data_IF_801524534410
#
_entry.id   IF_801524534410
#
_cell.length_a   1.000
_cell.length_b   1.000
_cell.length_c   1.000
_cell.angle_alpha   90.00
_cell.angle_beta   90.00
_cell.angle_gamma   90.00
#
_symmetry.space_group_name_H-M   'P 1'
#
loop_
_entity.id
_entity.type
_entity.pdbx_description
1 polymer ?
#
# COMPACT_ATOMS: atom_id res chain seq x y z
N UNK A 1 -48.41 62.23 19.81
CA UNK A 1 -48.16 61.99 18.41
C UNK A 1 -46.65 61.56 18.20
N UNK A 2 -46.63 60.38 18.92
CA UNK A 2 -45.09 59.51 18.22
C UNK A 2 -45.10 58.31 17.60
N UNK A 3 -44.98 57.98 16.23
CA UNK A 3 -44.92 56.27 15.82
C UNK A 3 -43.58 55.93 15.92
N UNK A 4 -43.39 54.83 17.10
CA UNK A 4 -42.49 54.16 16.81
C UNK A 4 -42.32 52.88 15.95
N UNK A 5 -41.15 52.88 14.77
CA UNK A 5 -40.87 51.97 14.08
C UNK A 5 -40.03 51.20 14.59
N UNK A 6 -40.47 49.77 14.93
CA UNK A 6 -40.00 48.33 15.37
C UNK A 6 -38.97 47.82 13.50
N UNK A 7 -37.83 47.84 14.59
CA UNK A 7 -36.82 47.17 13.12
C UNK A 7 -36.65 45.43 13.45
N UNK A 8 -37.08 44.65 12.58
CA UNK A 8 -37.09 43.30 13.01
C UNK A 8 -35.82 42.56 12.62
N UNK A 9 -35.01 42.43 13.25
CA UNK A 9 -33.42 41.81 12.87
C UNK A 9 -34.27 40.36 12.63
N UNK A 10 -33.84 39.75 11.37
CA UNK A 10 -33.71 38.92 10.84
C UNK A 10 -32.80 37.69 11.12
N UNK A 11 -32.63 37.00 11.95
CA UNK A 11 -32.00 36.63 12.14
C UNK A 11 -31.15 34.97 10.75
N UNK A 12 -30.12 35.09 10.31
CA UNK A 12 -30.34 34.56 9.21
C UNK A 12 -29.54 33.34 9.62
N UNK A 13 -30.14 32.11 9.66
CA UNK A 13 -29.70 30.68 10.24
C UNK A 13 -28.54 30.35 9.28
N UNK A 14 -27.00 30.23 9.11
CA UNK A 14 -26.14 29.63 8.28
C UNK A 14 -26.16 28.16 8.85
N UNK A 15 -27.02 27.43 7.96
CA UNK A 15 -26.78 26.11 8.20
C UNK A 15 -25.41 25.54 7.12
N UNK A 16 -24.22 25.32 8.52
CA UNK A 16 -23.32 24.69 7.59
C UNK A 16 -23.57 23.49 7.34
N UNK A 17 -23.56 23.01 6.61
CA UNK A 17 -23.43 21.43 5.97
C UNK A 17 -22.02 20.86 5.96
N UNK A 18 -21.85 20.13 6.74
CA UNK A 18 -21.02 19.25 7.06
C UNK A 18 -21.15 18.43 6.33
N UNK A 19 -20.14 18.32 5.19
CA UNK A 19 -20.31 16.89 4.45
C UNK A 19 -18.83 16.37 5.39
N UNK A 20 -19.91 15.36 6.40
CA UNK A 20 -19.08 14.01 6.08
C UNK A 20 -18.87 12.75 5.59
N UNK A 21 -17.24 13.20 4.72
CA UNK A 21 -16.85 12.26 4.25
C UNK A 21 -17.08 10.57 4.61
N UNK A 22 -17.90 10.20 4.64
CA UNK A 22 -17.59 8.77 4.90
C UNK A 22 -16.46 8.23 4.77
N UNK A 23 -15.31 7.87 5.72
CA UNK A 23 -14.47 7.04 5.04
C UNK A 23 -14.99 5.76 5.17
N UNK A 24 -14.90 5.55 3.98
CA UNK A 24 -15.31 4.26 3.25
C UNK A 24 -14.00 2.94 3.99
N UNK A 25 -14.10 2.32 4.89
CA UNK A 25 -13.89 1.00 5.39
C UNK A 25 -13.50 0.16 3.98
N UNK A 26 -12.60 0.44 3.47
CA UNK A 26 -12.05 -0.31 2.06
C UNK A 26 -10.97 -0.41 2.22
N UNK A 27 -10.37 -1.19 1.75
CA UNK A 27 -8.49 -1.59 1.32
C UNK A 27 -7.95 -0.49 0.70
N UNK A 28 -6.58 -0.35 0.45
CA UNK A 28 -6.06 0.52 0.02
C UNK A 28 -6.15 0.82 -1.75
N UNK A 29 -6.13 2.06 -2.53
CA UNK A 29 -6.14 1.90 -3.56
C UNK A 29 -5.41 2.06 -4.54
N UNK A 30 -4.87 1.58 -5.39
CA UNK A 30 -4.11 1.56 -6.56
C UNK A 30 -3.22 2.30 -6.59
N UNK A 31 -3.63 3.68 -6.48
CA UNK A 31 -3.35 4.99 -6.57
C UNK A 31 -1.88 5.17 -5.21
N UNK A 32 -2.80 4.79 -3.96
CA UNK A 32 -2.13 4.44 -3.06
C UNK A 32 -0.56 3.43 -3.12
N UNK A 33 -0.81 2.60 -3.14
CA UNK A 33 0.33 1.53 -3.28
C UNK A 33 1.15 2.22 -4.64
N UNK A 34 1.17 2.97 -5.72
CA UNK A 34 1.88 3.24 -6.65
C UNK A 34 2.69 4.21 -5.39
N UNK A 35 1.86 5.57 -4.92
CA UNK A 35 2.47 6.66 -3.90
C UNK A 35 3.42 5.88 -2.87
N UNK A 36 2.96 4.89 -2.50
CA UNK A 36 4.06 4.35 -1.01
C UNK A 36 4.68 2.97 -1.78
N UNK A 37 4.81 2.60 -2.80
CA UNK A 37 6.23 2.04 -3.67
C UNK A 37 7.32 2.85 -4.31
N UNK A 38 6.95 4.28 -4.39
CA UNK A 38 7.68 5.28 -4.96
C UNK A 38 8.72 5.92 -3.58
N UNK A 39 7.58 5.83 -2.45
CA UNK A 39 8.33 6.72 -1.62
C UNK A 39 9.30 5.91 -1.04
N UNK A 40 8.81 4.55 -1.04
CA UNK A 40 9.87 3.15 -0.54
C UNK A 40 11.19 3.15 -1.16
N UNK A 41 10.70 3.20 -2.29
CA UNK A 41 11.59 3.70 -3.37
C UNK A 41 12.85 4.77 -3.36
N UNK A 42 12.18 5.99 -3.12
CA UNK A 42 12.82 6.95 -2.68
C UNK A 42 13.62 6.99 -1.37
N UNK A 43 12.93 6.28 -0.27
CA UNK A 43 13.57 6.13 0.88
C UNK A 43 15.08 5.18 1.41
N UNK A 44 14.91 4.20 0.49
CA UNK A 44 16.07 3.28 0.40
C UNK A 44 16.95 3.93 -0.47
N UNK A 45 16.65 4.65 -1.43
CA UNK A 45 18.22 5.49 -2.29
C UNK A 45 18.31 6.22 -0.88
N UNK A 46 17.93 6.92 -0.48
CA UNK A 46 18.29 8.08 0.78
C UNK A 46 19.12 7.76 1.84
N UNK A 47 18.37 6.89 2.28
CA UNK A 47 19.02 5.78 3.65
C UNK A 47 19.94 5.03 3.41
N UNK A 48 19.66 3.96 2.38
CA UNK A 48 20.41 2.58 2.20
C UNK A 48 19.46 1.77 2.93
N UNK A 49 19.52 0.56 2.31
CA UNK A 49 18.90 -0.60 2.71
C UNK A 49 19.24 -1.38 3.76
N UNK A 50 20.16 -0.72 4.99
CA UNK A 50 20.73 -0.68 6.66
C UNK A 50 19.34 -0.73 7.33
N UNK A 51 19.15 1.11 7.16
CA UNK A 51 18.55 1.51 7.69
C UNK A 51 16.70 1.76 7.15
N UNK A 52 16.76 1.35 5.69
CA UNK A 52 15.43 1.31 5.23
C UNK A 52 14.70 0.51 5.08
N UNK A 53 15.41 -1.22 5.19
CA UNK A 53 14.55 -2.66 5.76
C UNK A 53 14.54 -2.47 6.87
N UNK A 54 14.82 -1.82 7.82
CA UNK A 54 14.15 -2.13 9.79
C UNK A 54 12.66 -1.08 9.32
N UNK A 55 12.72 -0.13 8.80
CA UNK A 55 11.55 0.91 8.66
C UNK A 55 10.38 0.48 7.93
N UNK A 56 10.61 -0.20 6.72
CA UNK A 56 9.65 -1.02 6.23
C UNK A 56 9.12 -2.63 7.27
N UNK A 57 10.03 -3.28 7.67
CA UNK A 57 9.19 -4.35 8.67
C UNK A 57 8.87 -3.50 10.20
N UNK A 58 8.61 -2.51 9.87
CA UNK A 58 7.92 -2.22 11.40
C UNK A 58 6.16 -1.74 11.10
N UNK A 59 5.47 -2.40 11.07
CA UNK A 59 4.03 -3.21 11.02
C UNK A 59 3.23 -1.81 11.38
N UNK A 60 3.92 -0.93 12.11
CA UNK A 60 3.34 0.37 12.51
C UNK A 60 3.60 1.32 12.29
N UNK A 61 5.04 1.32 10.88
CA UNK A 61 5.75 2.22 10.11
C UNK A 61 4.75 2.82 9.36
N UNK A 62 5.40 4.11 8.53
CA UNK A 62 5.16 4.64 7.60
C UNK A 62 4.96 4.12 6.33
N UNK A 63 5.35 2.59 5.89
CA UNK A 63 5.15 1.56 5.12
C UNK A 63 4.07 0.48 5.13
N UNK A 64 3.08 0.55 6.11
CA UNK A 64 2.29 0.06 5.73
C UNK A 64 0.69 0.76 6.40
N UNK A 65 -0.41 0.67 5.77
CA UNK A 65 -1.69 1.56 6.17
C UNK A 65 -2.47 0.54 5.48
N UNK A 66 -3.55 0.15 6.73
CA UNK A 66 -5.02 -0.70 5.95
C UNK A 66 -4.11 -1.74 5.73
N UNK A 67 -4.61 -2.69 4.54
CA UNK A 67 -4.03 -3.28 3.71
C UNK A 67 -2.82 -3.43 3.50
N UNK A 68 -2.47 -2.30 2.71
CA UNK A 68 -1.31 -2.02 2.45
C UNK A 68 -0.02 -2.67 2.73
N UNK A 69 0.81 -2.83 2.38
CA UNK A 69 2.29 -2.76 2.97
C UNK A 69 3.16 -2.81 1.98
N UNK A 70 4.51 -2.39 2.07
CA UNK A 70 5.87 -2.72 1.40
C UNK A 70 6.36 -4.11 1.53
N UNK A 71 6.71 -4.52 0.35
CA UNK A 71 7.94 -6.08 0.33
C UNK A 71 9.01 -5.93 -0.62
N UNK A 72 10.24 -6.07 -0.12
CA UNK A 72 11.25 -5.64 -0.59
C UNK A 72 11.71 -6.99 -1.15
N UNK A 73 12.24 -7.47 -2.53
CA UNK A 73 12.72 -9.01 -2.74
C UNK A 73 14.22 -8.94 -3.32
N UNK A 74 15.11 -9.80 -3.37
CA UNK A 74 16.27 -9.60 -3.98
C UNK A 74 15.93 -10.58 -5.61
N UNK A 75 16.61 -10.16 -6.84
CA UNK A 75 16.40 -10.53 -7.96
C UNK A 75 16.52 -12.73 -7.65
N UNK A 76 17.54 -13.18 -7.17
CA UNK A 76 17.08 -14.65 -6.46
C UNK A 76 15.78 -14.68 -5.87
N UNK A 77 14.54 -13.79 -5.48
CA UNK A 77 13.49 -14.27 -5.09
C UNK A 77 13.31 -14.68 -3.39
N UNK A 78 15.09 -14.06 -2.98
CA UNK A 78 14.24 -13.93 -1.27
C UNK A 78 13.73 -12.62 -0.34
N UNK A 79 12.99 -12.64 0.35
CA UNK A 79 12.78 -11.99 0.65
C UNK A 79 13.88 -10.87 1.51
N UNK A 80 13.77 -9.90 2.08
CA UNK A 80 14.48 -8.58 2.18
C UNK A 80 14.17 -7.79 2.92
N UNK A 81 12.67 -7.08 2.74
CA UNK A 81 12.05 -6.55 4.03
C UNK A 81 10.37 -6.74 3.44
N UNK A 82 9.58 -6.92 4.82
CA UNK A 82 8.21 -7.55 4.70
C UNK A 82 7.50 -6.67 5.91
N UNK A 83 6.66 -5.86 5.21
CA UNK A 83 6.01 -4.99 6.29
C UNK A 83 4.55 -5.53 6.96
N UNK A 84 4.16 -6.65 6.58
CA UNK A 84 3.02 -7.21 7.41
C UNK A 84 3.45 -8.45 8.09
N UNK A 85 4.36 -9.25 7.39
CA UNK A 85 5.06 -10.18 7.99
C UNK A 85 6.37 -10.82 8.17
N UNK A 86 7.07 -10.43 9.67
CA UNK A 86 7.87 -10.53 9.82
C UNK A 86 9.07 -11.89 9.57
N UNK A 87 8.53 -13.10 9.30
CA UNK A 87 8.87 -14.42 9.47
C UNK A 87 9.19 -14.55 7.64
N UNK A 88 8.92 -14.15 6.77
CA UNK A 88 8.88 -14.17 5.30
C UNK A 88 10.44 -14.00 5.14
N UNK A 89 11.03 -13.04 5.88
CA UNK A 89 12.12 -11.68 5.84
C UNK A 89 13.61 -12.67 6.10
N UNK A 90 14.62 -12.92 4.56
CA UNK A 90 15.51 -13.79 4.96
C UNK A 90 15.20 -15.26 4.02
N UNK A 91 13.78 -15.44 3.60
CA UNK A 91 13.13 -16.48 3.40
C UNK A 91 13.12 -16.81 1.57
N UNK A 92 13.94 -17.74 0.84
CA UNK A 92 13.87 -17.77 -0.24
C UNK A 92 12.21 -17.92 -0.93
N UNK A 93 11.75 -17.21 -1.67
CA UNK A 93 10.39 -17.49 -1.94
C UNK A 93 9.96 -17.72 -3.56
N UNK A 94 11.37 -18.37 -4.21
CA UNK A 94 10.71 -18.00 -5.75
C UNK A 94 9.75 -19.59 -6.60
N UNK A 95 10.60 -20.35 -4.98
CA UNK A 95 9.05 -21.40 -6.01
C UNK A 95 7.88 -21.48 -5.38
N UNK A 96 7.41 -20.37 -4.42
CA UNK A 96 6.22 -19.98 -3.63
C UNK A 96 4.84 -19.55 -4.95
N UNK A 97 3.72 -20.63 -4.59
CA UNK A 97 2.82 -20.53 -5.32
C UNK A 97 1.58 -19.70 -4.47
N UNK A 98 0.40 -19.46 -5.71
CA UNK A 98 -0.42 -18.66 -5.06
C UNK A 98 -1.97 -20.21 -4.93
N UNK A 99 -2.86 -19.58 -4.25
CA UNK A 99 -3.84 -20.99 -4.46
C UNK A 99 -4.63 -21.53 -5.60
N UNK A 100 -4.29 -20.47 -7.47
CA UNK A 100 -4.44 -21.48 -8.11
C UNK A 100 -2.64 -22.04 -8.84
N UNK A 101 -2.19 -22.05 -7.99
CA UNK A 101 -0.59 -22.60 -8.85
C UNK A 101 0.14 -21.70 -9.07
N UNK A 102 -0.19 -20.57 -9.51
CA UNK A 102 0.68 -19.56 -10.21
C UNK A 102 1.88 -18.58 -9.29
N UNK A 103 3.17 -18.90 -10.04
CA UNK A 103 4.79 -18.92 -9.26
C UNK A 103 4.48 -17.69 -9.14
N UNK A 104 4.67 -16.82 -8.50
CA UNK A 104 3.92 -15.27 -8.22
C UNK A 104 5.53 -14.68 -8.04
N UNK A 105 5.79 -15.05 -7.54
CA UNK A 105 7.51 -14.76 -6.89
C UNK A 105 8.28 -14.60 -8.54
N UNK A 106 8.61 -16.22 -9.12
CA UNK A 106 9.13 -16.25 -10.06
C UNK A 106 8.82 -15.02 -11.01
N UNK A 107 7.53 -15.16 -11.68
CA UNK A 107 7.19 -13.98 -12.48
C UNK A 107 7.39 -12.71 -12.25
N UNK A 108 7.36 -12.55 -11.11
CA UNK A 108 7.72 -11.02 -10.67
C UNK A 108 9.17 -10.44 -10.75
N UNK A 109 10.00 -11.41 -10.40
CA UNK A 109 11.43 -11.29 -10.70
C UNK A 109 11.65 -11.33 -12.00
N UNK A 110 10.98 -12.15 -12.91
CA UNK A 110 10.91 -12.61 -14.65
C UNK A 110 10.61 -10.72 -14.90
N UNK A 111 9.56 -10.53 -14.27
CA UNK A 111 8.82 -9.11 -15.40
C UNK A 111 9.97 -7.98 -14.63
N UNK A 112 10.24 -7.95 -13.59
CA UNK A 112 11.66 -6.75 -13.10
C UNK A 112 13.13 -6.89 -13.94
N UNK A 113 13.21 -7.84 -14.70
CA UNK A 113 14.25 -8.47 -15.67
C UNK A 113 14.17 -7.33 -16.63
N UNK A 114 13.25 -6.98 -16.94
CA UNK A 114 12.53 -6.43 -18.55
C UNK A 114 11.75 -4.96 -18.33
N UNK A 115 10.93 -4.67 -17.15
CA UNK A 115 9.86 -3.70 -16.64
C UNK A 115 10.76 -2.85 -15.38
N UNK A 116 10.71 -1.81 -16.03
CA UNK A 116 10.98 -0.50 -14.39
C UNK A 116 10.52 -0.61 -13.78
N UNK A 117 8.99 -1.02 -14.01
CA UNK A 117 8.13 -0.95 -13.03
C UNK A 117 7.04 -1.87 -13.53
N UNK A 118 5.83 -2.35 -12.94
CA UNK A 118 4.91 -3.24 -13.52
C UNK A 118 3.57 -3.42 -12.37
N UNK A 119 2.49 -3.89 -13.00
CA UNK A 119 1.43 -4.40 -12.51
C UNK A 119 1.43 -5.76 -12.21
N UNK A 120 1.25 -6.80 -11.20
CA UNK A 120 0.82 -8.33 -11.41
C UNK A 120 -0.34 -8.74 -10.10
N UNK A 121 -1.12 -9.39 -11.20
CA UNK A 121 -1.82 -10.11 -10.00
C UNK A 121 -2.26 -11.72 -9.72
N UNK A 122 -2.24 -11.87 -8.74
CA UNK A 122 -2.16 -13.31 -7.92
C UNK A 122 -3.27 -13.36 -6.30
N UNK A 123 -2.83 -14.48 -5.70
CA UNK A 123 -4.07 -14.47 -4.61
C UNK A 123 -3.04 -14.26 -3.35
N UNK A 124 -3.76 -13.84 -2.41
CA UNK A 124 -2.73 -13.63 -1.16
C UNK A 124 -3.94 -13.54 -0.17
N UNK A 125 -2.88 -13.79 0.85
CA UNK A 125 -3.51 -13.70 2.67
C UNK A 125 -3.84 -12.10 2.76
N UNK A 126 -4.81 -11.52 2.44
CA UNK A 126 -5.39 -10.20 3.66
C UNK A 126 -4.52 -10.12 4.52
N UNK A 127 -3.62 -9.56 5.13
CA UNK A 127 -3.10 -9.03 6.71
C UNK A 127 -4.69 -8.60 7.57
N UNK A 128 -5.23 -7.74 6.91
CA UNK A 128 -6.97 -7.53 7.82
C UNK A 128 -7.71 -8.50 7.95
N UNK A 129 -8.37 -9.27 6.79
CA UNK A 129 -8.82 -9.89 6.82
C UNK A 129 -9.19 -11.43 7.28
N UNK A 130 -7.66 -11.54 6.98
CA UNK A 130 -7.49 -12.90 6.71
C UNK A 130 -7.71 -14.40 6.15
N UNK A 131 -8.60 -13.76 4.77
CA UNK A 131 -9.00 -14.64 3.89
C UNK A 131 -7.56 -14.41 2.84
N UNK A 132 -7.69 -15.35 1.85
CA UNK A 132 -6.97 -15.55 0.58
C UNK A 132 -8.02 -15.05 -0.53
N UNK A 133 -7.18 -13.86 -0.49
CA UNK A 133 -8.02 -12.72 -1.70
C UNK A 133 -7.47 -12.31 -3.37
N UNK A 134 -7.74 -11.65 -4.25
CA UNK A 134 -7.40 -11.50 -5.28
C UNK A 134 -6.48 -9.81 -4.55
N UNK A 135 -5.47 -10.45 -5.53
CA UNK A 135 -4.39 -8.96 -4.85
C UNK A 135 -3.86 -8.28 -6.17
N UNK A 136 -3.63 -7.34 -6.56
CA UNK A 136 -2.67 -6.41 -7.29
C UNK A 136 -1.40 -5.94 -6.71
N UNK A 137 -0.11 -6.00 -6.85
CA UNK A 137 0.89 -5.76 -6.91
C UNK A 137 1.52 -4.73 -7.45
N UNK A 138 2.01 -3.39 -7.39
CA UNK A 138 2.48 -3.12 -8.09
C UNK A 138 3.77 -2.76 -7.70
N UNK A 139 5.08 -3.00 -8.61
CA UNK A 139 6.10 -3.40 -8.14
C UNK A 139 7.33 -2.49 -8.90
N UNK A 140 8.46 -1.56 -8.51
CA UNK A 140 9.27 -1.21 -9.04
C UNK A 140 10.59 -2.22 -8.91
N UNK A 141 11.48 -1.72 -10.06
CA UNK A 141 13.05 -2.66 -9.83
C UNK A 141 13.66 -1.46 -9.13
N UNK A 142 14.56 -1.74 -8.17
CA UNK A 142 15.33 -0.79 -7.79
C UNK A 142 16.70 -1.77 -7.78
N UNK A 143 17.63 -1.29 -8.62
CA UNK A 143 18.87 -2.18 -8.67
C UNK A 143 18.89 -3.70 -9.06
N UNK A 144 19.14 -4.75 -8.50
CA UNK A 144 19.40 -6.06 -7.64
C UNK A 144 17.73 -6.22 -6.68
N UNK A 145 17.27 -5.35 -6.88
CA UNK A 145 16.20 -5.50 -6.32
C UNK A 145 14.88 -5.09 -6.57
N UNK A 146 13.51 -5.47 -6.06
CA UNK A 146 12.32 -5.31 -6.77
C UNK A 146 11.59 -4.82 -5.28
N UNK A 147 10.48 -3.79 -5.23
CA UNK A 147 10.03 -2.99 -4.33
C UNK A 147 8.76 -2.92 -4.53
N UNK A 148 7.94 -4.02 -3.83
CA UNK A 148 6.47 -3.94 -4.16
C UNK A 148 5.51 -3.16 -3.47
N UNK A 149 4.45 -2.87 -3.69
CA UNK A 149 2.85 -2.64 -2.41
C UNK A 149 2.21 -3.20 -3.29
N UNK A 150 0.53 -3.77 -2.89
CA UNK A 150 -0.43 -3.85 -3.39
C UNK A 150 -0.99 -4.00 -2.50
N UNK A 151 -2.66 -3.98 -3.09
CA UNK A 151 -4.32 -3.62 -3.01
C UNK A 151 -5.16 -5.24 -3.09
N UNK A 152 -6.09 -5.60 -2.22
CA UNK A 152 -6.84 -6.89 -2.11
C UNK A 152 -8.22 -5.87 -2.95
N UNK A 153 -8.54 -6.43 -3.85
CA UNK A 153 -9.95 -6.60 -4.50
C UNK A 153 -10.88 -7.13 -3.93
N UNK A 154 -12.21 -5.97 -3.42
CA UNK A 154 -13.10 -6.81 -2.99
C UNK A 154 -14.44 -6.79 -4.08
#
# INVERSE_FOLDING_TARGET
MSRIAGSSFGVALIAALVCGGALAAGGASKDEAVAMVQKAVAYIKAEGPKTAYPAIDNQSGQFVDRDLYIVVYGMDGTVLAHGANKARIGTNQIGDKDSDGKPFVKERVALAETHPSFWQSYKFMNPVTKAVEPKEMYCERLEQTVVCGGVYQF
#
